data_IF_970368466744
#
_entry.id   IF_970368466744
#
_cell.length_a   1.000
_cell.length_b   1.000
_cell.length_c   1.000
_cell.angle_alpha   90.00
_cell.angle_beta   90.00
_cell.angle_gamma   90.00
#
_symmetry.space_group_name_H-M   'P 1'
#
loop_
_entity.id
_entity.type
_entity.pdbx_description
1 polymer ?
#
# COMPACT_ATOMS: atom_id res chain seq x y z
N UNK A 1 -8.97 -2.49 -22.52
CA UNK A 1 -10.20 -3.62 -22.50
C UNK A 1 -9.17 -5.00 -22.77
N UNK A 2 -9.67 -5.37 -21.64
CA UNK A 2 -9.65 -6.66 -20.69
C UNK A 2 -9.88 -7.95 -21.62
N UNK A 3 -11.06 -7.94 -23.00
CA UNK A 3 -11.68 -9.24 -23.35
C UNK A 3 -11.30 -10.82 -23.16
N UNK A 4 -11.64 -11.82 -22.67
CA UNK A 4 -11.17 -13.24 -22.88
C UNK A 4 -9.50 -13.37 -22.64
N UNK A 5 -8.85 -12.82 -21.43
CA UNK A 5 -7.96 -12.94 -21.15
C UNK A 5 -7.20 -14.26 -20.74
N UNK A 6 -5.96 -14.75 -20.61
CA UNK A 6 -5.72 -15.59 -19.78
C UNK A 6 -4.30 -15.06 -19.37
N UNK A 7 -3.83 -15.84 -17.98
CA UNK A 7 -3.09 -14.74 -16.61
C UNK A 7 -2.91 -15.92 -15.96
N UNK A 8 -1.20 -15.92 -15.57
CA UNK A 8 -0.86 -16.93 -14.31
C UNK A 8 -1.55 -16.47 -13.35
N UNK A 9 -1.26 -15.03 -12.66
CA UNK A 9 -1.68 -14.43 -11.54
C UNK A 9 -2.53 -13.12 -12.00
N UNK A 10 -3.55 -13.31 -11.40
CA UNK A 10 -4.50 -12.11 -11.07
C UNK A 10 -4.56 -11.57 -9.93
N UNK A 11 -3.84 -10.43 -9.76
CA UNK A 11 -4.25 -9.49 -8.40
C UNK A 11 -5.61 -8.67 -8.67
N UNK A 12 -6.26 -8.78 -7.73
CA UNK A 12 -7.48 -7.64 -7.93
C UNK A 12 -6.50 -6.32 -6.76
N UNK A 13 -7.13 -5.28 -6.92
CA UNK A 13 -6.87 -4.13 -6.18
C UNK A 13 -4.93 -4.01 -6.70
N UNK A 14 -4.41 -2.20 -6.78
CA UNK A 14 -3.23 -1.97 -7.24
C UNK A 14 -3.10 -0.79 -6.01
N UNK A 15 -3.43 -1.17 -4.61
CA UNK A 15 -2.96 -0.66 -3.56
C UNK A 15 -1.47 -0.91 -3.49
N UNK A 16 -1.08 -1.06 -2.27
CA UNK A 16 0.95 -1.35 -1.82
C UNK A 16 0.85 -2.52 -1.99
N UNK A 17 0.15 -3.24 -1.32
CA UNK A 17 0.03 -4.44 -1.49
C UNK A 17 0.41 -5.63 -2.71
N UNK A 18 -1.42 -4.83 -3.32
CA UNK A 18 -1.12 -5.18 -4.98
C UNK A 18 0.14 -5.01 -6.22
N UNK A 19 0.36 -3.94 -6.14
CA UNK A 19 1.94 -3.31 -6.45
C UNK A 19 2.77 -3.68 -6.16
N UNK A 20 3.32 -3.89 -4.54
CA UNK A 20 4.36 -5.04 -4.92
C UNK A 20 4.33 -5.89 -4.92
N UNK A 21 3.43 -6.94 -5.17
CA UNK A 21 3.09 -8.27 -5.65
C UNK A 21 3.62 -8.14 -7.10
N UNK A 22 2.73 -7.24 -7.84
CA UNK A 22 3.28 -7.02 -8.76
C UNK A 22 4.54 -7.06 -9.36
N UNK A 23 5.21 -6.25 -9.06
CA UNK A 23 6.98 -6.00 -9.04
C UNK A 23 7.38 -6.96 -8.63
N UNK A 24 7.02 -7.95 -7.53
CA UNK A 24 7.84 -9.28 -7.14
C UNK A 24 7.79 -10.16 -8.70
N UNK A 25 6.32 -10.38 -8.81
CA UNK A 25 5.73 -11.62 -9.79
C UNK A 25 6.49 -11.13 -11.37
N UNK A 26 6.72 -9.56 -11.81
CA UNK A 26 7.34 -9.13 -12.54
C UNK A 26 8.84 -9.26 -13.01
N UNK A 27 9.16 -9.18 -12.05
CA UNK A 27 10.78 -9.83 -11.52
C UNK A 27 11.26 -11.02 -11.86
N UNK A 28 10.38 -12.10 -11.00
CA UNK A 28 10.15 -12.59 -11.29
C UNK A 28 9.62 -13.87 -13.20
N UNK A 29 9.56 -12.69 -13.85
CA UNK A 29 8.44 -13.15 -15.21
C UNK A 29 7.43 -13.83 -15.05
N UNK A 30 6.95 -13.74 -13.83
CA UNK A 30 5.40 -14.46 -13.98
C UNK A 30 4.22 -13.22 -14.67
N UNK A 31 3.67 -13.93 -15.54
CA UNK A 31 2.25 -13.59 -16.87
C UNK A 31 1.47 -12.99 -15.34
N UNK A 32 1.24 -11.62 -15.17
CA UNK A 32 0.35 -10.68 -13.77
C UNK A 32 -0.51 -10.00 -14.08
N UNK A 33 -1.73 -9.86 -13.89
CA UNK A 33 -2.76 -9.07 -14.55
C UNK A 33 -2.91 -8.62 -12.87
N UNK A 34 -3.25 -7.10 -12.90
CA UNK A 34 -3.62 -6.35 -11.94
C UNK A 34 -5.00 -5.40 -12.13
N UNK A 35 -6.13 -5.59 -11.74
CA UNK A 35 -7.15 -4.79 -11.49
C UNK A 35 -7.34 -3.93 -10.83
N UNK A 36 -7.54 -3.30 -10.61
CA UNK A 36 -8.16 -1.66 -9.77
C UNK A 36 -9.71 -0.69 -10.49
N UNK A 37 -10.43 -0.68 -9.19
CA UNK A 37 -11.61 -0.46 -9.50
C UNK A 37 -11.54 1.39 -10.22
N UNK A 38 -10.69 2.25 -9.49
CA UNK A 38 -10.47 3.41 -9.58
C UNK A 38 -9.91 3.69 -11.39
N UNK A 39 -10.02 5.03 -10.96
CA UNK A 39 -8.88 5.63 -12.31
C UNK A 39 -7.41 5.74 -12.53
N UNK A 40 -6.84 5.75 -10.99
CA UNK A 40 -5.52 5.68 -10.65
C UNK A 40 -5.43 4.88 -9.27
N UNK A 41 -4.01 5.26 -8.94
CA UNK A 41 -3.39 4.94 -7.30
C UNK A 41 -4.11 6.11 -6.56
N UNK A 42 -4.36 5.57 -5.10
CA UNK A 42 -4.88 6.64 -4.57
C UNK A 42 -4.05 7.87 -4.06
N UNK A 43 -4.54 9.48 -4.13
CA UNK A 43 -3.96 10.59 -3.64
C UNK A 43 -4.61 10.59 -2.69
N UNK A 44 -4.88 10.08 -1.50
CA UNK A 44 -4.84 10.07 -0.26
C UNK A 44 -4.34 9.17 0.85
N UNK A 45 -3.39 9.65 1.62
CA UNK A 45 -2.86 9.13 2.45
C UNK A 45 -3.20 8.05 3.54
N UNK A 46 -2.65 7.16 3.72
CA UNK A 46 -3.50 6.38 4.80
C UNK A 46 -2.59 5.32 5.83
N UNK A 47 -1.25 5.13 4.90
CA UNK A 47 0.08 4.53 5.15
C UNK A 47 1.01 5.78 5.52
N UNK A 48 1.37 5.89 6.58
CA UNK A 48 2.70 7.05 6.99
C UNK A 48 3.73 6.16 7.26
N UNK A 49 4.12 5.36 7.38
CA UNK A 49 5.44 4.83 7.21
C UNK A 49 5.84 3.12 6.62
N UNK A 50 6.83 3.20 6.17
CA UNK A 50 7.79 1.49 6.13
C UNK A 50 8.79 0.94 6.73
N UNK A 51 8.95 0.16 7.59
CA UNK A 51 9.92 -0.54 7.64
C UNK A 51 10.95 -0.75 6.64
N UNK A 52 12.03 -1.10 7.57
CA UNK A 52 13.16 -1.46 6.54
C UNK A 52 13.36 -2.82 6.01
N UNK A 53 12.50 -3.67 6.29
CA UNK A 53 12.21 -4.52 5.45
C UNK A 53 11.33 -4.69 4.42
N UNK A 54 10.11 -3.98 4.14
CA UNK A 54 9.31 -3.54 3.13
C UNK A 54 10.59 -2.37 2.38
N UNK A 55 11.43 -1.79 2.54
CA UNK A 55 12.32 -1.47 1.93
C UNK A 55 13.33 -1.73 1.30
N UNK A 56 13.72 -2.77 1.80
CA UNK A 56 14.42 -4.37 0.95
C UNK A 56 13.70 -5.28 0.61
N UNK A 57 12.45 -5.15 0.71
CA UNK A 57 11.40 -5.94 -0.49
C UNK A 57 11.59 -5.09 -1.16
N UNK A 58 11.28 -3.70 -1.40
CA UNK A 58 11.83 -2.75 -2.87
C UNK A 58 13.05 -2.84 -3.89
N UNK A 59 14.00 -2.86 -2.68
CA UNK A 59 15.24 -2.88 -2.97
C UNK A 59 16.22 -4.05 -4.35
N UNK A 60 15.22 -5.54 -3.61
CA UNK A 60 14.91 -6.55 -4.56
C UNK A 60 14.40 -6.03 -6.35
N UNK A 61 13.60 -5.50 -6.05
CA UNK A 61 12.56 -5.15 -7.64
C UNK A 61 13.80 -3.91 -7.74
N UNK A 62 14.59 -2.87 -7.37
CA UNK A 62 15.72 -1.63 -8.15
C UNK A 62 13.71 -0.90 -7.78
N UNK A 63 13.79 -0.72 -7.27
CA UNK A 63 12.86 0.73 -6.65
C UNK A 63 13.52 1.15 -5.68
N UNK A 64 14.12 1.02 -4.43
CA UNK A 64 14.84 1.51 -3.54
C UNK A 64 15.22 2.77 -3.45
N UNK A 65 16.57 3.29 -3.89
CA UNK A 65 16.63 4.07 -4.60
C UNK A 65 15.95 5.43 -5.24
N UNK A 66 14.84 5.03 -5.73
CA UNK A 66 13.45 5.83 -5.86
C UNK A 66 12.89 6.42 -5.13
N UNK A 67 12.70 5.61 -4.05
CA UNK A 67 11.54 5.46 -2.62
C UNK A 67 12.63 6.40 -2.06
N UNK A 68 13.78 6.24 -1.80
CA UNK A 68 14.71 6.83 -0.81
C UNK A 68 15.10 8.22 -0.61
N UNK A 69 14.54 9.03 -2.21
CA UNK A 69 14.31 10.49 -2.32
C UNK A 69 13.18 11.34 -1.83
N UNK A 70 12.16 10.21 -1.53
CA UNK A 70 10.86 10.62 -1.37
C UNK A 70 10.11 9.77 -0.24
N UNK A 71 11.52 9.77 0.66
CA UNK A 71 11.20 9.34 2.33
C UNK A 71 12.11 10.03 3.41
N UNK A 72 11.35 10.13 4.39
CA UNK A 72 12.14 10.48 5.72
C UNK A 72 12.84 9.34 6.23
N UNK A 73 13.76 9.09 5.98
CA UNK A 73 14.81 7.60 6.43
C UNK A 73 14.63 7.84 8.22
N UNK A 74 15.05 6.81 9.05
CA UNK A 74 15.18 6.58 10.13
C UNK A 74 14.43 7.35 10.88
N UNK A 75 13.32 7.79 10.93
CA UNK A 75 12.31 8.81 11.68
C UNK A 75 12.36 8.26 13.18
N UNK A 76 12.73 8.82 13.72
CA UNK A 76 12.75 9.25 15.37
C UNK A 76 11.36 9.16 15.60
N UNK A 77 11.29 8.83 17.48
CA UNK A 77 10.54 9.02 18.11
C UNK A 77 10.36 9.99 19.32
N UNK A 78 9.33 10.94 19.34
CA UNK A 78 9.25 11.82 20.73
C UNK A 78 7.86 11.60 21.61
N UNK A 79 8.11 11.01 23.12
CA UNK A 79 6.77 11.39 23.60
C UNK A 79 6.96 12.82 24.68
N UNK A 80 5.59 13.45 24.65
CA UNK A 80 5.53 14.41 25.07
C UNK A 80 4.40 14.10 26.87
N UNK A 81 4.66 14.36 27.53
CA UNK A 81 3.28 14.41 28.84
C UNK A 81 2.48 15.66 28.26
N UNK A 82 1.18 15.11 28.83
CA UNK A 82 -0.36 15.83 29.30
C UNK A 82 0.16 17.55 29.52
N UNK A 83 1.63 17.24 30.18
CA UNK A 83 1.96 18.83 30.55
C UNK A 83 2.86 19.38 29.36
N UNK A 84 3.09 18.92 28.62
CA UNK A 84 4.08 19.38 27.26
C UNK A 84 5.37 19.43 27.10
N UNK A 85 6.04 18.99 28.33
CA UNK A 85 7.33 18.59 28.33
C UNK A 85 7.68 16.73 27.82
N UNK A 86 9.37 16.82 27.05
CA UNK A 86 9.45 15.55 26.66
C UNK A 86 9.61 14.68 27.68
N UNK A 87 8.92 13.12 27.86
CA UNK A 87 8.87 12.49 28.55
C UNK A 87 10.06 11.51 28.13
N UNK A 88 10.57 11.04 26.89
CA UNK A 88 11.18 9.89 26.19
C UNK A 88 11.57 10.58 24.81
N UNK A 89 12.65 10.25 24.40
CA UNK A 89 13.30 10.37 22.67
C UNK A 89 14.06 8.73 22.30
N UNK A 90 13.45 8.33 21.46
CA UNK A 90 14.01 7.37 20.83
C UNK A 90 14.27 7.81 19.03
N UNK A 91 15.85 7.68 19.13
CA UNK A 91 16.78 8.21 17.68
C UNK A 91 16.06 6.82 16.67
N UNK A 92 15.82 7.35 15.29
CA UNK A 92 15.48 6.50 14.42
C UNK A 92 17.36 5.68 14.15
N UNK A 93 17.33 4.81 13.56
CA UNK A 93 18.16 4.45 13.34
C UNK A 93 18.15 3.09 11.66
N UNK A 94 19.59 3.64 11.43
CA UNK A 94 19.80 1.94 10.05
C UNK A 94 20.23 0.25 10.81
N UNK A 95 19.45 -0.01 10.03
CA UNK A 95 19.48 -1.28 10.85
C UNK A 95 20.35 -1.86 10.09
N UNK A 96 20.97 -3.05 10.19
CA UNK A 96 21.63 -4.19 9.29
C UNK A 96 20.97 -4.45 7.70
N UNK A 97 19.71 -4.26 7.71
CA UNK A 97 19.55 -4.21 6.30
C UNK A 97 19.43 -3.13 5.46
N UNK A 98 20.38 -2.24 5.87
CA UNK A 98 21.15 -0.80 5.40
C UNK A 98 20.07 0.34 4.93
N UNK A 99 18.21 0.04 5.36
CA UNK A 99 17.49 1.16 5.37
C UNK A 99 16.94 1.84 6.91
N UNK A 100 16.04 2.62 7.21
CA UNK A 100 15.61 3.29 8.13
C UNK A 100 15.18 2.23 8.87
N UNK A 101 15.23 1.95 10.55
CA UNK A 101 14.05 1.12 10.62
C UNK A 101 12.59 1.71 10.80
N UNK A 102 12.42 2.94 11.04
CA UNK A 102 11.27 3.33 10.01
C UNK A 102 11.29 4.30 9.45
N UNK A 103 10.77 4.48 8.36
CA UNK A 103 10.56 5.36 7.09
C UNK A 103 9.56 6.09 6.86
N UNK A 104 9.13 7.32 6.91
CA UNK A 104 8.00 8.15 7.15
C UNK A 104 7.90 8.16 5.26
N UNK A 105 6.91 8.18 4.92
CA UNK A 105 6.64 8.22 3.92
C UNK A 105 4.91 8.96 3.15
N UNK A 106 5.27 9.45 2.07
CA UNK A 106 3.70 9.87 1.19
C UNK A 106 3.17 9.03 0.41
N UNK A 107 2.01 7.86 0.80
CA UNK A 107 2.07 6.47 0.29
C UNK A 107 1.73 6.79 -1.40
N UNK A 108 0.71 8.13 -1.66
CA UNK A 108 0.17 8.09 -3.11
C UNK A 108 1.77 8.24 -3.52
N UNK A 109 3.00 8.94 -3.34
CA UNK A 109 4.35 8.69 -4.35
C UNK A 109 4.35 7.20 -4.38
N UNK A 110 4.47 6.41 -3.20
CA UNK A 110 4.84 5.05 -2.93
C UNK A 110 4.38 4.31 -3.82
N UNK A 111 3.00 4.77 -4.04
CA UNK A 111 2.22 3.83 -5.50
C UNK A 111 2.29 4.33 -6.43
N UNK A 112 2.26 5.81 -6.50
CA UNK A 112 3.07 5.83 -8.26
C UNK A 112 4.45 5.19 -8.31
N UNK A 113 5.80 5.03 -7.62
CA UNK A 113 6.73 4.60 -7.81
C UNK A 113 6.74 2.95 -8.22
N UNK A 114 5.70 2.49 -7.07
CA UNK A 114 5.61 1.00 -7.67
C UNK A 114 4.83 1.07 -8.88
N UNK A 115 4.25 1.75 -8.97
CA UNK A 115 3.02 1.29 -10.54
C UNK A 115 3.92 1.74 -11.93
N UNK A 116 4.68 2.75 -11.89
CA UNK A 116 6.20 2.90 -12.97
C UNK A 116 7.06 1.65 -12.76
N UNK A 117 7.04 0.97 -11.72
CA UNK A 117 8.00 -0.08 -11.46
C UNK A 117 7.35 -1.56 -12.27
N UNK A 118 6.45 -1.63 -12.14
CA UNK A 118 5.76 -2.81 -12.94
C UNK A 118 5.64 -2.36 -14.56
N UNK A 119 5.52 -0.71 -14.69
CA UNK A 119 5.54 -1.03 -16.34
C UNK A 119 7.23 -1.35 -16.92
N UNK A 120 7.87 -1.08 -16.20
CA UNK A 120 9.17 -2.12 -16.35
C UNK A 120 9.10 -3.53 -17.12
N UNK A 121 8.07 -4.46 -16.60
CA UNK A 121 7.96 -5.73 -16.77
C UNK A 121 7.17 -6.13 -17.94
N UNK A 122 7.40 -6.46 -18.74
CA UNK A 122 6.60 -7.18 -20.16
C UNK A 122 5.36 -8.34 -19.36
N UNK A 123 6.03 -9.13 -18.80
CA UNK A 123 4.79 -9.85 -18.23
C UNK A 123 3.94 -9.58 -17.45
N UNK A 124 3.80 -8.26 -17.10
CA UNK A 124 3.11 -7.75 -15.89
C UNK A 124 2.12 -6.40 -16.81
N UNK A 125 0.23 -6.45 -16.28
CA UNK A 125 -0.48 -5.27 -17.11
C UNK A 125 -1.53 -5.17 -15.77
N UNK A 126 -1.67 -3.83 -15.87
CA UNK A 126 -2.32 -2.93 -14.99
C UNK A 126 -3.51 -2.68 -15.96
N UNK A 127 -4.94 -3.01 -14.68
CA UNK A 127 -5.75 -2.32 -15.73
C UNK A 127 -6.89 -1.33 -14.80
N UNK A 128 -7.03 -0.29 -14.86
CA UNK A 128 -7.65 0.92 -13.96
C UNK A 128 -9.26 0.76 -14.39
N UNK A 129 -10.05 1.50 -13.88
CA UNK A 129 -11.58 0.98 -13.85
C UNK A 129 -12.33 -0.11 -14.08
N UNK A 130 -11.44 -1.25 -13.62
CA UNK A 130 -12.00 -2.69 -13.57
C UNK A 130 -12.65 -2.91 -12.62
N UNK A 131 -13.85 -3.75 -11.88
CA UNK A 131 -14.33 -4.01 -10.56
C UNK A 131 -14.56 -5.61 -11.10
N UNK A 132 -13.89 -6.44 -10.02
CA UNK A 132 -13.93 -7.49 -9.78
C UNK A 132 -15.30 -7.84 -9.70
N UNK A 133 -16.29 -8.65 -9.87
CA UNK A 133 -18.24 -8.94 -9.26
C UNK A 133 -18.12 -10.03 -8.52
N UNK A 134 -17.53 -11.17 -9.31
CA UNK A 134 -17.65 -12.37 -8.72
C UNK A 134 -16.04 -13.67 -8.97
N UNK A 135 -15.98 -14.51 -8.27
CA UNK A 135 -15.16 -15.58 -8.52
C UNK A 135 -15.69 -16.69 -8.64
N UNK A 136 -15.46 -17.55 -9.67
CA UNK A 136 -15.92 -18.95 -10.00
C UNK A 136 -14.50 -20.02 -9.89
N UNK A 137 -14.25 -21.17 -9.59
CA UNK A 137 -13.12 -21.83 -9.90
C UNK A 137 -13.85 -23.35 -9.83
N UNK A 138 -12.59 -24.46 -10.57
CA UNK A 138 -13.12 -25.65 -10.89
C UNK A 138 -12.04 -26.56 -10.04
N UNK A 139 -11.18 -26.13 -9.50
CA UNK A 139 -10.27 -26.38 -8.93
C UNK A 139 -9.13 -26.16 -9.57
N UNK A 140 -9.20 -26.21 -11.39
CA UNK A 140 -7.46 -26.15 -11.47
C UNK A 140 -7.33 -24.38 -12.38
N UNK A 141 -8.67 -23.71 -12.66
CA UNK A 141 -8.64 -22.28 -13.16
C UNK A 141 -9.50 -21.70 -12.55
N UNK A 142 -9.05 -20.56 -12.15
CA UNK A 142 -10.12 -19.45 -10.97
C UNK A 142 -10.76 -18.37 -12.66
N UNK A 143 -12.09 -18.28 -12.57
CA UNK A 143 -12.91 -17.54 -13.81
C UNK A 143 -13.04 -16.35 -12.99
N UNK A 144 -12.67 -15.23 -13.00
CA UNK A 144 -12.88 -13.86 -12.29
C UNK A 144 -14.14 -13.06 -13.63
N UNK A 145 -15.41 -12.83 -12.85
CA UNK A 145 -16.01 -11.73 -13.58
C UNK A 145 -15.67 -10.24 -13.45
N UNK A 146 -15.41 -9.99 -14.45
CA UNK A 146 -14.88 -7.83 -14.20
C UNK A 146 -15.92 -7.44 -14.74
N UNK A 147 -16.09 -5.77 -14.54
CA UNK A 147 -17.02 -5.03 -15.36
C UNK A 147 -16.03 -3.68 -15.31
N UNK A 148 -16.19 -2.96 -16.90
CA UNK A 148 -15.92 -1.70 -16.89
C UNK A 148 -16.94 -0.55 -16.09
N UNK A 149 -16.34 0.59 -16.03
CA UNK A 149 -17.16 1.49 -15.84
C UNK A 149 -17.87 2.43 -16.78
N UNK A 150 -18.40 1.06 -17.93
CA UNK A 150 -19.24 1.20 -19.01
C UNK A 150 -20.24 0.22 -18.33
N UNK A 151 -20.38 -0.40 -17.97
CA UNK A 151 -20.97 -1.52 -17.53
C UNK A 151 -20.89 -2.92 -18.50
N UNK A 152 -19.58 -2.96 -18.92
CA UNK A 152 -18.96 -4.08 -20.11
C UNK A 152 -19.05 -5.37 -19.06
N UNK A 153 -19.25 -6.26 -19.55
CA UNK A 153 -19.08 -7.51 -18.20
C UNK A 153 -17.32 -8.50 -19.86
N UNK A 154 -17.34 -9.11 -18.71
CA UNK A 154 -15.47 -10.01 -19.21
C UNK A 154 -15.12 -10.82 -17.92
N UNK A 155 -14.48 -11.41 -18.80
CA UNK A 155 -13.87 -13.00 -17.93
C UNK A 155 -12.70 -13.18 -18.17
N UNK A 156 -11.81 -13.59 -17.00
CA UNK A 156 -10.48 -13.24 -17.08
C UNK A 156 -10.25 -14.72 -16.48
N UNK A 157 -9.11 -15.72 -17.28
CA UNK A 157 -8.97 -16.83 -16.39
C UNK A 157 -7.55 -16.67 -15.88
N UNK A 158 -7.23 -17.40 -14.57
CA UNK A 158 -6.31 -17.49 -14.38
C UNK A 158 -5.90 -18.32 -13.27
N UNK A 159 -4.94 -18.81 -13.56
CA UNK A 159 -4.30 -19.84 -12.63
C UNK A 159 -4.52 -19.92 -10.81
N UNK A 160 -4.05 -18.67 -10.80
CA UNK A 160 -4.07 -17.92 -9.41
C UNK A 160 -4.89 -16.79 -8.78
N UNK A 161 -5.43 -16.46 -7.73
CA UNK A 161 -6.03 -14.85 -7.83
C UNK A 161 -5.26 -14.27 -6.47
N UNK A 162 -4.57 -13.61 -6.57
CA UNK A 162 -4.28 -12.31 -5.20
C UNK A 162 -5.12 -11.27 -4.91
N UNK A 163 -6.11 -11.24 -3.74
CA UNK A 163 -6.91 -10.52 -2.91
C UNK A 163 -6.27 -9.34 -2.53
N UNK A 164 -6.15 -8.66 -3.05
CA UNK A 164 -5.01 -7.21 -2.82
C UNK A 164 -5.86 -5.86 -2.70
N UNK A 165 -7.44 -6.07 -2.26
CA UNK A 165 -8.81 -5.20 -2.46
C UNK A 165 -8.83 -4.64 -1.40
N UNK A 166 -8.16 -4.72 -0.46
CA UNK A 166 -8.41 -4.31 0.75
C UNK A 166 -9.24 -4.45 2.04
N UNK A 167 -9.56 -3.72 3.21
CA UNK A 167 -10.51 -3.84 4.04
C UNK A 167 -12.09 -4.88 3.60
N UNK A 168 -12.30 -4.35 2.80
CA UNK A 168 -13.83 -4.41 2.32
C UNK A 168 -13.73 -5.60 1.11
N UNK A 169 -12.62 -6.01 1.25
CA UNK A 169 -12.42 -7.24 -0.39
C UNK A 169 -13.42 -8.15 -0.34
N UNK A 170 -13.50 -8.14 -2.08
CA UNK A 170 -14.75 -8.77 -3.04
C UNK A 170 -13.84 -9.82 -2.62
N UNK A 171 -12.48 -10.38 -2.74
CA UNK A 171 -12.03 -11.58 -3.17
C UNK A 171 -12.17 -12.26 -1.61
N UNK A 172 -12.28 -12.05 -0.62
CA UNK A 172 -12.56 -12.63 0.84
C UNK A 172 -14.24 -12.89 0.79
N UNK A 173 -14.93 -12.27 0.56
CA UNK A 173 -16.23 -12.38 0.71
C UNK A 173 -16.63 -13.24 -0.56
N UNK A 174 -16.34 -13.29 -2.28
CA UNK A 174 -16.33 -14.45 -2.38
C UNK A 174 -16.31 -15.70 -2.38
N UNK A 175 -15.07 -15.39 -1.35
CA UNK A 175 -14.25 -17.21 -0.77
C UNK A 175 -15.06 -17.51 0.45
N UNK A 176 -16.09 -17.02 0.65
CA UNK A 176 -16.89 -17.04 2.29
C UNK A 176 -15.86 -16.90 3.60
N UNK A 177 -15.34 -16.22 3.44
CA UNK A 177 -13.91 -15.57 4.53
C UNK A 177 -14.24 -14.87 5.18
N UNK A 178 -14.22 -15.03 6.59
CA UNK A 178 -14.97 -14.47 7.87
C UNK A 178 -14.08 -13.44 8.54
N UNK A 179 -14.10 -11.99 8.41
CA UNK A 179 -12.97 -11.35 9.13
C UNK A 179 -13.61 -11.21 10.70
N UNK A 180 -12.65 -12.06 11.71
CA UNK A 180 -12.67 -12.04 13.07
C UNK A 180 -11.81 -11.09 13.55
N UNK A 181 -12.12 -10.50 14.62
CA UNK A 181 -11.52 -9.38 15.24
C UNK A 181 -12.50 -8.30 16.32
N UNK A 182 -11.53 -7.15 16.52
CA UNK A 182 -12.14 -6.00 17.17
C UNK A 182 -11.94 -5.05 16.65
N UNK A 183 -12.87 -3.94 16.70
CA UNK A 183 -13.01 -2.66 16.14
C UNK A 183 -12.28 -1.65 17.57
N UNK A 184 -11.62 -1.40 17.30
CA UNK A 184 -11.73 0.15 18.95
C UNK A 184 -12.62 0.87 18.77
N UNK A 185 -13.27 1.30 19.57
CA UNK A 185 -14.46 2.18 19.58
C UNK A 185 -14.35 4.01 19.50
N UNK A 186 -12.59 4.15 19.50
CA UNK A 186 -12.01 5.29 19.27
C UNK A 186 -11.90 5.99 18.24
N UNK A 187 -12.63 6.87 17.69
CA UNK A 187 -11.96 7.19 16.21
C UNK A 187 -10.88 8.24 16.11
N UNK A 188 -10.23 8.13 15.02
CA UNK A 188 -8.90 8.82 14.98
C UNK A 188 -9.36 9.97 13.62
N UNK A 189 -8.91 11.02 13.58
CA UNK A 189 -8.93 12.11 13.08
C UNK A 189 -7.98 12.26 12.58
N UNK A 190 -7.67 12.37 11.26
CA UNK A 190 -6.18 12.62 10.91
C UNK A 190 -5.89 13.56 9.95
N UNK A 191 -5.06 14.25 10.11
CA UNK A 191 -4.98 16.01 9.19
C UNK A 191 -4.27 16.24 8.64
N UNK A 192 -3.55 16.21 7.01
CA UNK A 192 -2.50 16.56 6.68
C UNK A 192 -2.74 18.08 6.82
N UNK A 193 -0.94 18.67 7.03
CA UNK A 193 -0.60 19.82 6.89
C UNK A 193 -0.06 20.17 5.66
N UNK A 194 -0.23 21.33 4.74
CA UNK A 194 0.12 21.62 3.79
C UNK A 194 1.26 23.12 4.45
N UNK A 195 2.51 22.84 4.23
CA UNK A 195 3.55 24.02 4.81
C UNK A 195 3.46 23.43 6.28
N UNK A 196 3.33 22.77 6.95
CA UNK A 196 3.69 22.62 8.38
C UNK A 196 5.23 23.62 8.67
N UNK A 197 5.25 24.42 9.66
CA UNK A 197 6.81 24.57 10.36
C UNK A 197 7.64 23.57 11.13
N UNK A 198 6.91 22.79 11.37
CA UNK A 198 8.03 21.91 12.25
C UNK A 198 8.34 20.41 10.99
N UNK A 199 9.41 20.83 10.64
CA UNK A 199 10.32 20.10 9.73
C UNK A 199 11.28 19.10 10.48
N UNK A 200 10.69 18.52 11.61
CA UNK A 200 11.42 17.75 12.69
C UNK A 200 11.28 16.56 11.96
N UNK A 201 12.28 15.57 11.82
CA UNK A 201 12.08 13.60 11.46
C UNK A 201 11.93 13.20 12.68
N UNK A 202 11.51 13.17 13.68
CA UNK A 202 10.59 12.97 14.41
C UNK A 202 9.03 12.58 14.61
N UNK A 203 8.39 11.55 14.52
CA UNK A 203 7.04 11.70 15.34
C UNK A 203 7.16 11.78 16.82
N UNK A 204 5.90 13.04 16.49
CA UNK A 204 5.60 13.23 18.38
C UNK A 204 4.44 13.41 18.79
N UNK A 205 4.45 12.25 19.66
CA UNK A 205 2.92 11.64 20.26
C UNK A 205 3.20 12.19 21.96
N UNK A 206 1.97 13.06 21.76
CA UNK A 206 1.44 13.77 22.98
C UNK A 206 0.07 12.96 23.74
N UNK A 207 0.79 12.47 24.92
CA UNK A 207 0.70 11.22 25.68
C UNK A 207 -0.32 12.31 27.06
N UNK A 208 -1.52 12.54 26.07
CA UNK A 208 -2.53 13.02 27.06
C UNK A 208 -3.86 12.14 27.28
N UNK A 209 -4.13 11.46 28.86
CA UNK A 209 -5.23 10.41 28.31
C UNK A 209 -6.79 11.05 27.44
N UNK A 210 -7.04 12.28 27.68
CA UNK A 210 -8.42 13.05 27.28
C UNK A 210 -8.28 13.44 26.04
N UNK A 211 -7.22 13.92 25.54
CA UNK A 211 -7.26 14.30 24.01
C UNK A 211 -5.75 13.54 23.53
N UNK A 212 -5.73 12.54 23.37
CA UNK A 212 -4.36 11.47 22.79
C UNK A 212 -4.02 12.53 20.74
N UNK A 213 -2.90 12.65 20.76
CA UNK A 213 -2.58 13.36 19.38
C UNK A 213 -1.49 12.81 19.25
N UNK A 214 -1.08 12.47 17.86
CA UNK A 214 0.17 12.37 17.31
C UNK A 214 0.28 13.50 16.02
N UNK A 215 1.87 14.32 15.82
CA UNK A 215 2.31 14.64 14.92
C UNK A 215 3.31 14.01 14.20
N UNK A 216 3.17 13.63 12.77
CA UNK A 216 3.90 12.76 12.33
C UNK A 216 5.05 13.19 11.12
N UNK A 217 5.82 13.56 11.37
CA UNK A 217 6.76 14.16 10.19
C UNK A 217 6.36 13.27 8.33
N UNK A 218 6.18 14.03 7.66
CA UNK A 218 5.51 13.87 6.29
C UNK A 218 6.81 13.95 5.52
N UNK A 219 7.38 13.45 4.14
CA UNK A 219 7.94 14.07 3.49
C UNK A 219 7.88 15.27 2.58
N UNK A 220 8.00 15.96 2.02
CA UNK A 220 8.01 17.11 0.93
C UNK A 220 7.45 18.48 1.89
N UNK A 221 8.10 18.78 2.77
CA UNK A 221 7.85 19.62 3.94
C UNK A 221 6.13 19.58 4.72
N UNK A 222 5.70 18.55 4.32
CA UNK A 222 4.27 18.75 4.91
C UNK A 222 3.38 18.80 3.68
#
# INVERSE_FOLDING_TARGET
MVVDKKTQVLIVGAGPTGLAAANLLGFANVNTVVLEKNQGTSDIPKGIYIDDEFFRTLDLVGLADELAEHCVSAAGVSYFSRFGFCVARVKGLITPNGYGNRSAIWQPELEKIMLRGVKRFASTSVYFEQTLISLDQDGSTVVAEVIDVHGVRQKIRADFVLGCDGGKSTVRKELGIEMDGRSYEQPWVVVDLLHDSDHSPFSKYFVNPSRPTDSIPAPFHG
#
